data_IF_447810958025
#
_entry.id   IF_447810958025
#
_cell.length_a   1.000
_cell.length_b   1.000
_cell.length_c   1.000
_cell.angle_alpha   90.00
_cell.angle_beta   90.00
_cell.angle_gamma   90.00
#
_symmetry.space_group_name_H-M   'P 1'
#
loop_
_entity.id
_entity.type
_entity.pdbx_description
1 polymer ?
#
# COMPACT_ATOMS: atom_id res chain seq x y z
N UNK A 1 10.18 11.58 6.62
CA UNK A 1 9.22 11.42 7.61
C UNK A 1 7.85 12.25 7.40
N UNK A 2 7.62 13.51 7.20
CA UNK A 2 6.14 13.83 7.04
C UNK A 2 6.13 14.25 5.76
N UNK A 3 6.38 14.25 4.78
CA UNK A 3 5.82 14.67 3.56
C UNK A 3 5.58 13.11 2.92
N UNK A 4 6.08 11.91 3.62
CA UNK A 4 5.05 10.97 2.73
C UNK A 4 4.35 10.50 3.70
N UNK A 5 3.93 11.16 4.54
CA UNK A 5 2.07 11.16 5.71
C UNK A 5 1.40 11.32 4.76
N UNK A 6 2.05 12.80 4.86
CA UNK A 6 0.94 13.29 3.74
C UNK A 6 0.93 13.37 2.44
N UNK A 7 1.45 12.44 1.79
CA UNK A 7 1.39 11.65 0.80
C UNK A 7 0.67 10.56 0.49
N UNK A 8 0.91 9.69 1.39
CA UNK A 8 0.10 8.51 2.33
C UNK A 8 -1.42 8.12 2.12
N UNK A 9 -1.29 9.61 3.19
CA UNK A 9 -2.97 9.84 3.53
C UNK A 9 -3.62 10.23 2.36
N UNK A 10 -3.35 10.83 0.81
CA UNK A 10 -3.68 10.71 -0.34
C UNK A 10 -4.24 9.70 -0.80
N UNK A 11 -2.95 8.63 -1.10
CA UNK A 11 -3.13 7.36 -1.29
C UNK A 11 -3.80 6.09 -0.95
N UNK A 12 -4.35 6.69 0.38
CA UNK A 12 -5.09 5.71 1.24
C UNK A 12 -7.12 6.38 1.04
N UNK A 13 -6.49 6.79 -0.22
CA UNK A 13 -8.26 6.81 -0.69
C UNK A 13 -8.35 6.47 -2.30
N UNK A 14 -6.84 6.21 -2.82
CA UNK A 14 -6.50 6.01 -4.17
C UNK A 14 -7.10 4.45 -4.22
N UNK A 15 -5.95 3.79 -3.83
CA UNK A 15 -5.87 2.51 -3.71
C UNK A 15 -6.41 1.45 -4.83
N UNK A 16 -6.55 2.18 -6.06
CA UNK A 16 -7.83 1.26 -7.18
C UNK A 16 -7.55 0.16 -8.00
N UNK A 17 -8.71 -0.52 -7.68
CA UNK A 17 -9.07 -1.66 -8.08
C UNK A 17 -9.67 -1.37 -9.77
N UNK A 18 -9.07 -2.08 -10.88
CA UNK A 18 -10.02 -2.43 -12.25
C UNK A 18 -11.50 -2.65 -12.66
N UNK A 19 -12.51 -2.13 -12.66
CA UNK A 19 -13.36 -3.20 -13.24
C UNK A 19 -13.62 -3.01 -14.83
N UNK A 20 -13.84 -3.95 -15.47
CA UNK A 20 -13.32 -4.44 -16.94
C UNK A 20 -14.78 -5.16 -17.23
N UNK A 21 -15.22 -4.92 -18.55
CA UNK A 21 -16.28 -6.04 -19.38
C UNK A 21 -16.07 -7.41 -19.30
N UNK A 22 -16.65 -8.27 -18.66
CA UNK A 22 -16.36 -9.87 -19.05
C UNK A 22 -16.96 -10.49 -20.36
N UNK A 23 -15.73 -10.91 -21.24
CA UNK A 23 -16.16 -11.89 -22.25
C UNK A 23 -17.56 -12.50 -21.95
N UNK A 24 -17.64 -13.41 -20.84
CA UNK A 24 -18.51 -14.04 -20.39
C UNK A 24 -20.18 -13.39 -20.20
N UNK A 25 -21.51 -13.54 -20.75
CA UNK A 25 -22.24 -13.15 -20.75
C UNK A 25 -23.04 -13.41 -19.13
N UNK A 26 -23.29 -11.78 -18.85
CA UNK A 26 -23.85 -12.40 -16.88
C UNK A 26 -22.46 -12.76 -15.94
N UNK A 27 -21.28 -12.11 -16.60
CA UNK A 27 -20.74 -12.43 -15.58
C UNK A 27 -19.92 -11.28 -15.34
N UNK A 28 -19.56 -10.97 -14.20
CA UNK A 28 -18.53 -9.41 -14.02
C UNK A 28 -17.25 -9.34 -13.52
N UNK A 29 -16.33 -8.77 -13.75
CA UNK A 29 -14.99 -8.98 -14.00
C UNK A 29 -14.86 -7.59 -12.98
N UNK A 30 -13.61 -7.64 -11.98
CA UNK A 30 -13.34 -6.74 -11.04
C UNK A 30 -11.86 -7.04 -10.35
N UNK A 31 -10.98 -6.07 -10.66
CA UNK A 31 -10.07 -6.51 -9.64
C UNK A 31 -9.70 -5.64 -8.60
N UNK A 32 -9.50 -6.37 -7.74
CA UNK A 32 -9.19 -6.02 -6.27
C UNK A 32 -7.86 -5.87 -5.03
N UNK A 33 -7.58 -5.60 -4.52
CA UNK A 33 -6.29 -5.49 -3.78
C UNK A 33 -6.77 -5.78 -2.35
N UNK A 34 -5.97 -6.34 -1.87
CA UNK A 34 -6.21 -6.91 -0.04
C UNK A 34 -4.60 -6.98 0.43
N UNK A 35 -4.35 -6.31 1.73
CA UNK A 35 -3.50 -6.09 2.51
C UNK A 35 -2.79 -7.61 2.16
N UNK A 36 -1.63 -7.85 2.45
CA UNK A 36 -0.84 -8.79 2.56
C UNK A 36 -0.49 -9.71 3.82
N UNK A 37 -0.45 -8.47 4.80
CA UNK A 37 -0.63 -9.16 6.14
C UNK A 37 0.93 -8.29 6.79
N UNK A 38 2.03 -9.28 7.30
CA UNK A 38 3.34 -8.34 8.03
C UNK A 38 4.30 -7.89 7.06
N UNK A 39 4.78 -6.89 7.23
CA UNK A 39 5.65 -6.51 6.13
C UNK A 39 6.96 -6.24 7.41
N UNK A 40 7.78 -7.11 7.09
CA UNK A 40 9.01 -6.82 7.57
C UNK A 40 10.18 -5.27 6.83
N UNK A 41 10.89 -4.76 7.47
CA UNK A 41 11.47 -3.65 7.36
C UNK A 41 12.61 -3.53 7.76
N UNK A 42 14.11 -3.59 7.20
CA UNK A 42 15.11 -3.99 7.43
C UNK A 42 16.13 -2.59 6.99
N UNK A 43 16.42 -1.53 7.75
CA UNK A 43 16.76 -0.27 7.61
C UNK A 43 18.44 -0.32 7.55
N UNK A 44 18.85 0.19 6.39
CA UNK A 44 20.29 1.32 6.76
C UNK A 44 20.84 2.11 7.47
N UNK A 45 22.29 2.42 8.34
CA UNK A 45 22.60 3.50 8.74
C UNK A 45 22.61 4.80 8.44
N UNK A 46 22.82 4.50 7.11
CA UNK A 46 22.95 6.12 6.78
C UNK A 46 21.79 6.77 6.15
N UNK A 47 20.60 6.23 6.58
CA UNK A 47 19.10 6.61 6.41
C UNK A 47 18.16 6.00 7.26
N UNK A 48 18.50 6.08 8.60
CA UNK A 48 18.28 5.42 9.83
C UNK A 48 16.91 5.43 9.92
N UNK A 49 16.09 6.50 9.56
CA UNK A 49 14.76 7.18 9.77
C UNK A 49 13.71 7.15 8.29
N UNK A 50 14.04 7.37 6.99
CA UNK A 50 13.59 8.24 6.00
C UNK A 50 12.99 6.41 5.31
N UNK A 51 14.31 5.41 5.27
CA UNK A 51 13.69 3.89 4.70
C UNK A 51 12.61 3.80 5.27
N UNK A 52 12.70 3.11 6.67
CA UNK A 52 11.38 3.00 7.37
C UNK A 52 10.27 3.61 6.91
N UNK A 53 10.14 4.95 7.15
CA UNK A 53 9.31 5.68 6.87
C UNK A 53 8.42 5.64 5.87
N UNK A 54 9.51 5.64 4.72
CA UNK A 54 8.67 5.51 3.23
C UNK A 54 7.61 4.03 3.09
N UNK A 55 8.07 2.83 3.39
CA UNK A 55 8.11 1.75 3.74
C UNK A 55 6.59 1.47 4.68
N UNK A 56 6.97 1.99 6.20
CA UNK A 56 5.67 1.67 7.02
C UNK A 56 4.56 2.76 6.65
N UNK A 57 4.68 3.90 5.85
CA UNK A 57 3.99 4.89 5.66
C UNK A 57 2.72 4.25 4.31
N UNK A 58 3.80 3.29 3.73
CA UNK A 58 3.01 3.01 2.55
C UNK A 58 1.89 1.46 3.10
N UNK A 59 2.99 0.65 3.61
CA UNK A 59 2.00 -0.46 4.24
C UNK A 59 1.20 -0.48 4.72
N UNK A 60 1.06 0.44 6.11
CA UNK A 60 0.30 0.84 6.69
C UNK A 60 -1.30 1.49 6.26
N UNK A 61 -1.05 2.03 5.04
CA UNK A 61 -2.15 2.60 4.28
C UNK A 61 -2.52 1.47 3.12
N UNK A 62 -2.02 0.50 2.56
CA UNK A 62 -2.43 -0.87 2.51
C UNK A 62 -2.95 -1.79 2.97
N UNK A 63 -2.97 -1.70 4.50
CA UNK A 63 -3.94 -2.26 5.31
C UNK A 63 -2.64 -3.29 6.15
N UNK A 64 -1.49 -3.07 6.16
CA UNK A 64 -0.42 -4.21 6.31
C UNK A 64 0.00 -3.65 7.67
N UNK A 65 0.68 -4.33 8.41
CA UNK A 65 1.13 -4.15 9.78
C UNK A 65 2.54 -4.16 9.45
N UNK A 66 3.75 -3.65 10.54
CA UNK A 66 4.98 -3.60 9.99
C UNK A 66 5.45 -4.18 11.37
N UNK A 67 7.27 -4.80 10.95
CA UNK A 67 8.30 -5.07 11.86
C UNK A 67 8.96 -4.45 11.64
N UNK A 68 9.86 -3.57 12.40
CA UNK A 68 11.19 -2.56 12.12
C UNK A 68 12.30 -3.84 12.87
#
# INVERSE_FOLDING_TARGET
MIDICDFAVGLSRQLYGLTMVSERPNHKLSEKWHPLGVVGIISAFNFPVAVWSWNSMLAWVCGDVCIW
#
